data_IF_662125601405
#
_entry.id   IF_662125601405
#
_cell.length_a   1.000
_cell.length_b   1.000
_cell.length_c   1.000
_cell.angle_alpha   90.00
_cell.angle_beta   90.00
_cell.angle_gamma   90.00
#
_symmetry.space_group_name_H-M   'P 1'
#
loop_
_entity.id
_entity.type
_entity.pdbx_description
1 polymer ?
#
# COMPACT_ATOMS: atom_id res chain seq x y z
N UNK A 1 23.94 15.31 22.01
CA UNK A 1 24.73 14.54 21.38
C UNK A 1 23.97 13.55 20.03
N UNK A 2 23.76 13.45 18.61
CA UNK A 2 23.00 13.07 17.66
C UNK A 2 22.93 11.37 18.02
N UNK A 3 22.29 10.57 18.12
CA UNK A 3 21.86 9.17 18.24
C UNK A 3 23.01 8.90 17.06
N UNK A 4 23.89 7.54 17.82
CA UNK A 4 24.75 6.85 17.11
C UNK A 4 23.49 5.16 16.03
N UNK A 5 24.58 4.96 14.98
CA UNK A 5 23.83 3.57 14.48
C UNK A 5 23.39 2.89 14.88
N UNK A 6 24.44 2.39 15.92
CA UNK A 6 23.63 1.33 17.02
C UNK A 6 22.50 1.84 17.79
N UNK A 7 21.91 2.83 18.15
CA UNK A 7 21.00 3.26 19.02
C UNK A 7 19.90 3.62 18.02
N UNK A 8 20.23 4.23 16.92
CA UNK A 8 19.11 4.15 15.34
C UNK A 8 18.56 2.69 15.30
N UNK A 9 19.75 1.86 14.88
CA UNK A 9 19.24 0.40 14.64
C UNK A 9 17.94 -0.70 15.72
N UNK A 10 18.80 -0.24 17.27
CA UNK A 10 17.90 -0.44 17.98
C UNK A 10 16.55 0.00 18.06
N UNK A 11 16.18 1.31 18.27
CA UNK A 11 15.39 1.92 17.95
C UNK A 11 14.17 1.39 16.62
N UNK A 12 14.91 1.50 15.54
CA UNK A 12 14.63 0.42 14.37
C UNK A 12 13.62 -0.53 14.18
N UNK A 13 14.67 -1.63 14.74
CA UNK A 13 14.38 -3.19 15.46
C UNK A 13 12.56 -2.82 16.51
N UNK A 14 12.74 -1.78 17.26
CA UNK A 14 11.60 -1.87 18.07
C UNK A 14 10.39 -1.50 17.57
N UNK A 15 10.43 -0.51 16.64
CA UNK A 15 9.71 -0.13 15.56
C UNK A 15 9.16 -1.49 14.77
N UNK A 16 9.67 -1.60 14.08
CA UNK A 16 9.96 -3.47 13.52
C UNK A 16 8.28 -4.24 14.37
N UNK A 17 8.89 -4.36 15.80
CA UNK A 17 8.47 -5.07 16.30
C UNK A 17 7.16 -4.58 16.26
N UNK A 18 6.77 -3.65 16.54
CA UNK A 18 5.49 -3.19 17.05
C UNK A 18 4.31 -2.78 16.04
N UNK A 19 4.62 -2.54 14.75
CA UNK A 19 3.83 -2.25 13.53
C UNK A 19 3.72 -3.62 12.90
N UNK A 20 2.43 -3.74 13.15
CA UNK A 20 1.96 -5.40 12.74
C UNK A 20 0.75 -5.19 12.57
N UNK A 21 0.32 -5.35 11.73
CA UNK A 21 -1.33 -5.71 10.74
C UNK A 21 -2.12 -6.47 11.30
N UNK A 22 -3.32 -6.26 11.78
CA UNK A 22 -3.86 -7.07 11.68
C UNK A 22 -4.39 -8.35 11.03
N UNK A 23 -4.96 -7.51 9.47
CA UNK A 23 -5.05 -7.99 8.06
C UNK A 23 -4.16 -6.43 6.94
N UNK A 24 -4.23 -7.28 5.99
CA UNK A 24 -3.31 -6.53 5.02
C UNK A 24 -4.05 -7.02 3.11
N UNK A 25 -4.50 -6.07 2.54
CA UNK A 25 -4.78 -6.32 1.45
C UNK A 25 -4.26 -5.63 0.54
N UNK A 26 -4.90 -6.10 -0.73
CA UNK A 26 -4.36 -4.68 -1.99
C UNK A 26 -4.74 -3.79 -2.00
N UNK A 27 -6.49 -3.88 -1.43
CA UNK A 27 -6.54 -2.28 -0.89
C UNK A 27 -5.85 -0.93 -0.14
N UNK A 28 -5.34 -2.17 0.68
CA UNK A 28 -4.19 -1.36 1.84
C UNK A 28 -3.23 -0.72 1.58
N UNK A 29 -2.81 -1.83 0.48
CA UNK A 29 -1.23 -1.55 -0.40
C UNK A 29 -1.70 0.17 -0.75
N UNK A 30 -2.60 0.07 -1.87
CA UNK A 30 -3.40 1.25 -2.28
C UNK A 30 -3.23 2.39 -1.29
N UNK A 31 -3.99 2.14 -0.54
CA UNK A 31 -4.17 3.52 0.49
C UNK A 31 -2.91 4.01 1.28
N UNK A 32 -1.72 2.73 1.72
CA UNK A 32 -0.75 3.32 2.11
C UNK A 32 -0.08 3.88 1.13
N UNK A 33 0.02 3.29 -0.41
CA UNK A 33 0.77 3.96 -1.54
C UNK A 33 0.47 5.18 -1.37
N UNK A 34 -0.45 5.61 -1.47
CA UNK A 34 -0.80 7.10 -2.03
C UNK A 34 -0.99 8.16 -0.47
N UNK A 35 -0.78 7.36 0.89
CA UNK A 35 -0.12 8.15 1.57
C UNK A 35 0.74 8.56 1.60
N UNK A 36 1.90 7.52 1.76
CA UNK A 36 3.22 7.84 1.07
C UNK A 36 3.83 9.12 -0.04
N UNK A 37 2.71 9.21 -0.98
CA UNK A 37 3.14 9.84 -2.31
C UNK A 37 2.58 11.18 -1.52
N UNK A 38 1.32 11.48 -0.74
CA UNK A 38 0.66 12.91 -0.34
C UNK A 38 1.81 13.39 0.59
N UNK A 39 2.53 12.25 1.67
CA UNK A 39 3.41 12.71 2.74
C UNK A 39 4.71 13.40 2.22
N UNK A 40 5.56 12.36 0.73
CA UNK A 40 6.43 12.75 0.11
C UNK A 40 6.30 14.36 -0.40
N UNK A 41 5.06 14.46 -1.13
CA UNK A 41 4.88 15.47 -1.77
C UNK A 41 4.85 16.74 -0.69
N UNK A 42 4.28 16.86 0.56
CA UNK A 42 4.50 17.91 1.55
C UNK A 42 5.29 17.96 2.19
N UNK A 43 6.58 17.42 2.02
CA UNK A 43 8.08 17.79 2.36
C UNK A 43 8.76 19.02 1.23
N UNK A 44 9.69 19.56 2.15
CA UNK A 44 10.59 20.35 1.69
C UNK A 44 11.66 19.65 0.36
N UNK A 45 12.15 18.41 0.34
CA UNK A 45 12.80 17.47 -0.95
C UNK A 45 11.85 18.16 -1.82
N UNK A 46 10.38 17.48 -1.95
CA UNK A 46 9.94 17.85 -3.04
C UNK A 46 9.83 18.84 -3.30
N UNK A 47 9.56 19.87 -2.36
CA UNK A 47 9.11 21.31 -2.95
C UNK A 47 11.03 22.06 -3.55
N UNK A 48 11.86 21.56 -3.41
CA UNK A 48 13.36 21.78 -4.00
C UNK A 48 13.58 20.97 -4.95
N UNK A 49 12.17 20.03 -5.86
CA UNK A 49 12.54 19.50 -7.08
C UNK A 49 13.34 18.29 -6.75
N UNK A 50 13.17 17.30 -5.49
CA UNK A 50 13.61 16.08 -5.29
C UNK A 50 11.91 15.16 -5.12
N UNK A 51 12.86 14.02 -6.48
CA UNK A 51 11.90 13.01 -6.42
C UNK A 51 11.89 11.68 -5.47
N UNK A 52 10.89 11.02 -5.69
CA UNK A 52 10.75 9.71 -5.07
C UNK A 52 10.04 8.30 -5.73
N UNK A 53 10.98 7.43 -5.95
CA UNK A 53 10.45 5.90 -6.48
C UNK A 53 9.70 5.28 -5.59
N UNK A 54 8.31 4.42 -5.63
CA UNK A 54 7.87 3.70 -4.21
C UNK A 54 6.73 2.47 -5.08
N UNK A 55 7.27 1.43 -4.04
CA UNK A 55 6.75 0.62 -4.54
C UNK A 55 6.43 -0.12 -3.23
N UNK A 56 5.05 -1.14 -3.54
CA UNK A 56 4.67 -2.21 -2.21
C UNK A 56 4.48 -3.72 -3.20
N UNK A 57 5.13 -4.47 -2.37
CA UNK A 57 5.19 -5.45 -3.25
C UNK A 57 4.69 -6.95 -1.91
N UNK A 58 3.72 -7.77 -2.23
CA UNK A 58 3.96 -9.39 -1.89
C UNK A 58 5.45 -9.64 -1.17
N UNK A 59 5.85 -10.69 -0.38
CA UNK A 59 6.96 -10.92 -0.39
C UNK A 59 7.32 -12.02 -1.42
N UNK A 60 6.17 -12.13 -1.90
CA UNK A 60 6.68 -13.07 -3.03
C UNK A 60 7.05 -12.38 -4.85
N UNK A 61 7.44 -11.14 -4.43
CA UNK A 61 7.52 -10.25 -5.75
C UNK A 61 6.16 -9.81 -6.63
N UNK A 62 4.81 -10.19 -6.03
CA UNK A 62 3.44 -9.25 -6.69
C UNK A 62 3.67 -7.89 -6.68
N UNK A 63 3.63 -6.68 -7.33
CA UNK A 63 3.69 -5.51 -7.26
C UNK A 63 2.03 -5.38 -6.95
N UNK A 64 1.54 -4.75 -5.96
CA UNK A 64 0.09 -4.33 -5.11
C UNK A 64 0.43 -2.63 -5.55
N UNK A 65 0.99 -1.89 -5.63
CA UNK A 65 1.67 -0.37 -5.81
C UNK A 65 2.67 -0.38 -6.07
N UNK A 66 2.93 0.91 -7.13
CA UNK A 66 3.80 1.07 -7.80
C UNK A 66 3.46 2.77 -8.32
N UNK A 67 4.83 3.63 -7.92
CA UNK A 67 4.43 5.01 -8.21
C UNK A 67 5.58 5.69 -8.29
N UNK A 68 6.14 6.95 -9.11
CA UNK A 68 6.80 7.88 -9.28
C UNK A 68 6.20 9.23 -9.05
N UNK A 69 7.11 10.13 -7.39
CA UNK A 69 6.59 11.20 -7.25
C UNK A 69 7.84 11.88 -7.92
N UNK A 70 7.22 13.07 -8.36
CA UNK A 70 8.46 14.20 -8.66
C UNK A 70 7.80 14.76 -10.22
N UNK A 71 8.72 15.60 -10.75
CA UNK A 71 8.66 15.70 -11.93
C UNK A 71 9.85 15.35 -12.80
N UNK A 72 8.81 14.54 -14.09
CA UNK A 72 9.53 13.55 -14.73
C UNK A 72 10.65 14.65 -16.52
N UNK A 73 10.00 15.84 -16.28
CA UNK A 73 10.88 16.80 -17.03
C UNK A 73 10.42 17.93 -17.07
N UNK A 74 11.18 18.96 -16.14
CA UNK A 74 10.98 20.26 -16.00
C UNK A 74 11.81 21.10 -17.55
N UNK A 75 11.61 22.27 -17.89
CA UNK A 75 11.80 23.13 -19.03
C UNK A 75 13.68 22.95 -19.12
N UNK A 76 14.23 22.77 -17.74
CA UNK A 76 15.60 22.65 -17.90
C UNK A 76 16.14 21.37 -17.63
N UNK A 77 15.40 20.14 -18.16
CA UNK A 77 15.99 19.05 -18.43
C UNK A 77 16.47 18.06 -17.12
N UNK A 78 16.27 18.55 -16.12
CA UNK A 78 17.11 17.96 -15.14
C UNK A 78 15.62 17.47 -14.38
N UNK A 79 15.90 15.87 -14.40
CA UNK A 79 14.80 15.04 -13.95
C UNK A 79 14.82 14.71 -12.51
N UNK A 80 13.63 15.28 -11.60
CA UNK A 80 13.79 14.51 -10.40
C UNK A 80 14.72 12.84 -9.42
N UNK A 81 14.14 12.04 -10.49
CA UNK A 81 14.72 10.93 -9.86
C UNK A 81 15.22 10.48 -10.48
N UNK A 82 16.45 9.65 -10.60
CA UNK A 82 17.85 9.67 -11.11
C UNK A 82 17.41 7.92 -11.67
N UNK A 83 17.97 7.89 -12.93
CA UNK A 83 17.90 6.62 -13.58
C UNK A 83 18.22 5.73 -12.86
N UNK A 84 18.66 5.19 -11.85
CA UNK A 84 19.07 4.14 -11.11
C UNK A 84 18.23 4.28 -9.77
N UNK A 85 17.35 5.10 -9.71
CA UNK A 85 16.29 4.97 -8.26
C UNK A 85 15.47 3.79 -8.50
N UNK A 86 14.82 3.56 -9.32
CA UNK A 86 14.72 1.98 -9.42
C UNK A 86 15.20 1.00 -9.31
N UNK A 87 16.34 0.73 -9.33
CA UNK A 87 17.33 -0.14 -9.33
C UNK A 87 17.88 -0.21 -7.47
N UNK A 88 18.03 1.05 -6.80
CA UNK A 88 17.98 1.21 -5.20
C UNK A 88 17.20 0.66 -4.62
N UNK A 89 16.22 0.80 -5.54
CA UNK A 89 14.30 0.29 -4.62
C UNK A 89 14.61 -0.99 -5.05
N UNK A 90 15.10 -1.74 -6.12
CA UNK A 90 15.03 -3.03 -6.00
C UNK A 90 16.01 -3.70 -5.23
N UNK A 91 16.82 -3.02 -5.07
CA UNK A 91 18.16 -3.56 -4.11
C UNK A 91 17.80 -3.87 -2.10
N UNK A 92 16.57 -2.10 -2.18
CA UNK A 92 16.84 -2.46 -0.73
C UNK A 92 15.38 -3.52 -0.83
N UNK A 93 14.26 -3.76 -1.03
CA UNK A 93 13.73 -4.71 -1.32
C UNK A 93 13.80 -6.35 -0.85
N UNK A 94 14.81 -6.33 -1.97
CA UNK A 94 16.20 -7.83 -1.80
C UNK A 94 16.51 -8.17 -0.42
N UNK A 95 17.04 -6.63 -0.08
CA UNK A 95 17.81 -6.77 1.50
C UNK A 95 16.46 -7.13 2.64
N UNK A 96 15.24 -6.42 2.42
CA UNK A 96 14.09 -7.32 2.98
C UNK A 96 13.73 -8.57 2.91
N UNK A 97 13.45 -8.90 1.34
CA UNK A 97 13.67 -10.17 1.48
C UNK A 97 14.08 -11.27 2.37
N UNK A 98 15.99 -10.88 1.87
CA UNK A 98 16.73 -12.02 2.60
C UNK A 98 16.70 -11.73 3.89
N UNK A 99 16.53 -10.56 4.73
CA UNK A 99 17.19 -10.40 6.08
C UNK A 99 15.57 -10.65 6.99
N UNK A 100 14.62 -10.42 6.58
CA UNK A 100 13.25 -10.42 7.31
C UNK A 100 13.41 -8.63 8.28
N UNK A 101 14.21 -7.87 7.90
CA UNK A 101 14.50 -6.57 8.49
C UNK A 101 14.47 -5.13 7.40
N UNK A 102 13.95 -4.39 8.14
CA UNK A 102 14.11 -3.11 7.29
C UNK A 102 15.66 -2.98 6.64
N UNK A 103 15.66 -2.49 5.28
CA UNK A 103 16.54 -1.92 5.27
C UNK A 103 17.10 -0.78 5.93
N UNK A 104 16.72 -0.07 6.51
CA UNK A 104 17.24 1.17 7.82
C UNK A 104 18.20 0.02 8.58
N UNK A 105 17.39 -0.92 9.02
CA UNK A 105 17.96 -1.30 10.22
C UNK A 105 19.28 -1.96 10.01
N UNK A 106 19.38 -2.70 8.72
CA UNK A 106 20.70 -3.42 8.12
C UNK A 106 21.97 -2.40 7.69
N UNK A 107 21.18 -1.32 7.22
CA UNK A 107 21.96 -0.26 7.40
C UNK A 107 23.01 0.41 8.12
N UNK A 108 22.13 0.47 9.78
CA UNK A 108 22.64 1.29 10.39
C UNK A 108 23.50 0.08 11.71
N UNK A 109 22.85 -1.11 11.59
CA UNK A 109 23.79 -2.16 12.16
C UNK A 109 24.63 -3.29 11.70
N UNK A 110 25.11 -2.40 10.07
CA UNK A 110 26.19 -2.67 9.12
C UNK A 110 27.28 -1.73 9.95
N UNK A 111 26.85 -0.07 9.73
CA UNK A 111 27.68 1.00 10.09
C UNK A 111 28.03 0.88 11.32
N UNK A 112 27.07 0.66 12.54
CA UNK A 112 27.24 0.32 13.91
C UNK A 112 28.87 -0.69 13.78
N UNK A 113 28.89 -1.69 13.15
CA UNK A 113 29.48 -3.12 13.45
C UNK A 113 30.63 -2.63 12.14
N UNK A 114 31.38 -0.95 11.39
CA UNK A 114 31.80 -0.94 10.73
C UNK A 114 32.08 -2.15 9.49
N UNK A 115 31.26 -3.14 9.03
CA UNK A 115 31.42 -4.08 7.82
C UNK A 115 30.42 -3.34 6.88
N UNK A 116 31.57 -4.05 5.94
CA UNK A 116 31.26 -3.92 4.67
C UNK A 116 29.54 -4.48 3.73
N UNK A 117 29.09 -4.16 2.92
CA UNK A 117 27.95 -5.52 2.74
C UNK A 117 28.68 -6.11 2.27
N UNK A 118 30.23 -6.58 1.46
CA UNK A 118 30.82 -7.86 0.73
C UNK A 118 31.60 -8.81 1.87
N UNK A 119 31.52 -8.08 3.45
CA UNK A 119 31.91 -8.64 4.23
C UNK A 119 30.56 -9.28 5.30
N UNK A 120 29.30 -8.69 4.77
CA UNK A 120 27.91 -9.57 5.58
C UNK A 120 27.66 -10.37 4.66
N UNK A 121 28.20 -10.93 3.79
CA UNK A 121 28.07 -11.67 2.44
C UNK A 121 26.70 -11.17 1.84
N UNK A 122 26.63 -10.07 1.34
CA UNK A 122 25.21 -9.24 0.80
C UNK A 122 26.43 -8.91 -0.74
N UNK A 123 26.85 -9.95 -1.20
CA UNK A 123 27.89 -9.70 -2.68
C UNK A 123 27.06 -9.26 -3.97
N UNK A 124 26.16 -9.64 -4.12
CA UNK A 124 25.74 -9.52 -5.34
C UNK A 124 25.79 -8.06 -5.51
N UNK A 125 25.48 -7.29 -6.43
CA UNK A 125 25.81 -5.98 -7.02
C UNK A 125 24.67 -5.22 -6.64
N UNK A 126 23.34 -6.19 -7.10
CA UNK A 126 22.13 -5.62 -6.65
C UNK A 126 21.64 -5.51 -5.31
N UNK A 127 22.90 -5.55 -4.43
CA UNK A 127 22.19 -5.08 -2.80
C UNK A 127 22.67 -3.71 -2.72
N UNK A 128 22.07 -2.56 -2.76
CA UNK A 128 21.90 -1.47 -2.03
C UNK A 128 21.24 -1.60 -0.50
N UNK A 129 22.22 -1.31 0.01
CA UNK A 129 21.40 -1.25 1.42
C UNK A 129 21.79 0.54 2.03
N UNK A 130 20.27 0.98 1.40
CA UNK A 130 19.79 2.51 1.88
C UNK A 130 18.66 2.26 2.97
N UNK A 131 18.38 3.07 3.81
CA UNK A 131 17.01 2.96 4.28
C UNK A 131 16.09 3.49 3.36
N UNK A 132 14.77 2.71 3.82
CA UNK A 132 13.81 3.12 2.75
C UNK A 132 12.22 1.54 2.47
N UNK A 133 13.05 1.02 2.53
CA UNK A 133 12.18 -0.38 2.59
C UNK A 133 12.02 -1.28 3.89
N UNK A 134 10.67 -1.09 4.10
CA UNK A 134 10.24 -1.71 5.26
C UNK A 134 9.59 -3.25 5.54
N UNK A 135 9.38 -4.05 6.32
CA UNK A 135 8.66 -5.43 6.38
C UNK A 135 7.12 -5.45 6.73
N UNK A 136 6.02 -5.03 5.88
CA UNK A 136 4.87 -5.55 6.14
C UNK A 136 4.33 -6.94 7.17
N UNK A 137 4.07 -6.98 8.53
CA UNK A 137 4.19 -7.76 8.96
C UNK A 137 2.60 -7.87 9.32
N UNK A 138 2.47 -9.67 9.43
CA UNK A 138 0.59 -9.96 10.52
C UNK A 138 1.07 -9.96 12.01
N UNK A 139 0.14 -9.40 12.92
CA UNK A 139 -0.09 -10.29 13.92
C UNK A 139 -0.21 -11.35 14.31
N UNK A 140 -0.95 -12.13 13.11
CA UNK A 140 -0.93 -13.62 13.29
C UNK A 140 -0.03 -14.38 12.31
N UNK A 141 1.02 -13.60 11.78
CA UNK A 141 2.01 -14.78 11.30
C UNK A 141 3.49 -14.58 11.47
N UNK A 142 3.99 -14.86 12.31
CA UNK A 142 4.90 -14.57 12.92
C UNK A 142 6.40 -15.00 12.08
N UNK A 143 6.04 -15.91 11.09
CA UNK A 143 7.37 -16.69 10.33
C UNK A 143 7.74 -16.18 9.26
N UNK A 144 6.95 -14.63 8.34
CA UNK A 144 7.69 -14.45 7.56
C UNK A 144 6.84 -13.07 7.05
N UNK A 145 7.22 -11.96 6.53
CA UNK A 145 6.91 -10.52 6.42
C UNK A 145 6.03 -11.12 5.21
N UNK A 146 4.59 -10.75 5.15
CA UNK A 146 3.62 -10.93 4.00
C UNK A 146 3.63 -9.65 2.54
N UNK A 147 4.40 -8.90 2.96
CA UNK A 147 4.91 -7.45 2.11
C UNK A 147 5.66 -6.96 2.33
N UNK A 148 6.27 -5.56 1.34
CA UNK A 148 7.11 -5.13 1.87
C UNK A 148 6.76 -3.70 1.30
N UNK A 149 6.90 -2.46 1.71
CA UNK A 149 6.98 -1.08 1.13
C UNK A 149 8.33 -0.43 1.20
N UNK A 150 8.63 0.13 0.08
CA UNK A 150 9.73 1.10 -0.36
C UNK A 150 9.69 1.73 -0.89
N UNK A 151 10.65 2.75 -0.38
CA UNK A 151 10.87 4.33 -1.21
C UNK A 151 11.97 4.35 -0.77
N UNK A 152 12.32 5.52 -2.21
CA UNK A 152 13.70 5.90 -2.75
C UNK A 152 13.32 7.08 -2.84
N UNK A 153 14.32 7.99 -2.45
CA UNK A 153 14.63 9.67 -3.13
C UNK A 153 15.97 10.11 -2.39
N UNK A 154 16.81 8.56 -2.34
CA UNK A 154 18.61 8.89 -2.40
C UNK A 154 18.57 9.70 -1.06
N UNK A 155 17.76 9.96 -0.14
CA UNK A 155 18.57 10.19 1.56
C UNK A 155 17.59 9.18 2.33
N UNK A 156 18.62 8.09 2.44
CA UNK A 156 17.97 7.10 3.55
C UNK A 156 17.38 7.24 5.04
N UNK A 157 17.92 7.91 5.44
CA UNK A 157 16.94 8.66 6.77
C UNK A 157 15.95 9.06 6.72
N UNK A 158 15.74 10.04 5.72
CA UNK A 158 14.22 10.69 5.48
C UNK A 158 13.33 9.78 4.80
N UNK A 159 13.83 8.66 3.86
CA UNK A 159 13.04 7.76 3.26
C UNK A 159 12.73 6.81 4.34
N UNK A 160 13.36 6.16 5.21
CA UNK A 160 13.52 5.28 6.65
C UNK A 160 11.98 6.13 7.19
N UNK A 161 12.49 7.38 7.77
CA UNK A 161 11.06 7.74 8.90
C UNK A 161 9.63 8.16 7.75
N UNK A 162 10.20 8.32 6.30
CA UNK A 162 8.51 8.57 5.58
C UNK A 162 7.57 7.49 5.56
N UNK A 163 8.64 5.98 5.70
CA UNK A 163 7.82 4.76 5.27
C UNK A 163 7.26 4.35 6.84
N UNK A 164 8.47 4.30 8.08
CA UNK A 164 7.72 4.28 9.42
C UNK A 164 6.38 4.70 9.96
N UNK A 165 6.97 6.62 9.37
CA UNK A 165 5.72 7.04 10.48
C UNK A 165 4.61 6.98 9.91
N UNK A 166 4.28 6.32 8.40
CA UNK A 166 3.48 6.56 7.65
C UNK A 166 2.58 5.16 7.80
N UNK A 167 3.56 4.17 8.27
CA UNK A 167 3.08 2.60 8.75
C UNK A 167 2.40 2.78 10.20
N UNK A 168 3.39 3.45 10.63
CA UNK A 168 2.64 3.90 12.16
C UNK A 168 0.86 4.46 12.37
N UNK A 169 0.87 5.39 11.46
CA UNK A 169 -0.09 6.06 11.51
C UNK A 169 -0.97 5.61 10.90
N UNK A 170 -0.96 4.85 9.86
CA UNK A 170 -1.93 4.17 9.20
C UNK A 170 -2.20 2.51 9.97
N UNK A 171 -1.78 2.32 11.00
CA UNK A 171 -1.82 1.37 11.75
C UNK A 171 -2.80 2.15 12.85
N UNK A 172 -2.58 2.90 13.54
CA UNK A 172 -3.73 3.59 14.23
C UNK A 172 -4.61 4.41 13.86
N UNK A 173 -4.76 4.49 12.36
CA UNK A 173 -6.24 4.82 11.57
C UNK A 173 -7.47 3.22 11.02
N UNK A 174 -6.32 2.12 11.13
CA UNK A 174 -7.37 0.82 10.94
C UNK A 174 -7.38 0.49 12.06
N UNK A 175 -7.11 0.87 13.58
CA UNK A 175 -7.45 0.54 14.66
C UNK A 175 -8.87 1.25 15.11
N UNK A 176 -8.98 2.47 14.78
CA UNK A 176 -9.79 3.59 15.27
C UNK A 176 -11.11 3.04 14.45
N UNK A 177 -10.90 2.59 12.59
CA UNK A 177 -11.96 2.23 11.81
C UNK A 177 -12.72 0.94 12.64
N UNK A 178 -11.32 0.32 13.20
CA UNK A 178 -12.51 -0.94 13.58
C UNK A 178 -13.25 -1.28 15.01
N UNK A 179 -12.76 0.20 15.61
CA UNK A 179 -13.47 0.40 16.79
C UNK A 179 -14.85 0.98 16.56
N UNK A 180 -15.48 1.87 15.57
CA UNK A 180 -16.55 2.45 15.43
C UNK A 180 -17.49 1.77 15.06
N UNK A 181 -18.65 1.70 16.32
CA UNK A 181 -19.65 0.50 15.59
C UNK A 181 -20.46 0.97 14.56
N UNK A 182 -21.03 0.18 13.62
CA UNK A 182 -21.81 0.79 12.32
C UNK A 182 -22.99 2.00 12.70
N UNK A 183 -22.81 2.87 12.47
CA UNK A 183 -24.08 3.71 12.30
C UNK A 183 -24.84 3.08 12.79
N UNK A 184 -25.58 3.32 13.68
CA UNK A 184 -27.11 2.89 13.89
C UNK A 184 -28.07 3.76 13.26
N UNK A 185 -28.18 2.73 11.84
CA UNK A 185 -29.37 3.54 10.90
C UNK A 185 -30.43 3.20 11.74
N UNK A 186 -31.15 4.79 11.76
CA UNK A 186 -32.44 5.15 12.57
C UNK A 186 -33.69 3.94 11.44
N UNK A 187 -34.11 3.23 12.26
CA UNK A 187 -35.23 2.20 11.70
C UNK A 187 -36.13 3.44 11.00
N UNK A 188 -36.34 3.21 9.89
CA UNK A 188 -37.38 3.80 9.21
C UNK A 188 -38.91 3.43 9.89
N UNK A 189 -39.39 3.96 10.55
CA UNK A 189 -40.84 4.18 10.85
C UNK A 189 -41.88 3.41 9.36
N UNK A 190 -42.07 2.10 9.32
CA UNK A 190 -43.03 1.33 8.50
C UNK A 190 -43.57 2.63 7.67
N UNK A 191 -44.29 3.32 6.77
CA UNK A 191 -45.51 3.92 6.56
C UNK A 191 -46.52 3.05 6.94
N UNK A 192 -47.50 3.31 7.78
CA UNK A 192 -48.89 2.99 8.17
C UNK A 192 -49.58 3.49 6.61
N UNK A 193 -49.80 2.55 6.15
CA UNK A 193 -50.99 2.27 4.98
C UNK A 193 -52.05 3.24 5.67
N UNK A 194 -52.47 3.84 5.52
CA UNK A 194 -53.73 4.50 5.53
C UNK A 194 -54.48 3.99 4.29
N UNK A 195 -55.81 3.01 5.00
CA UNK A 195 -56.32 2.47 4.04
C UNK A 195 -57.38 3.29 3.69
N UNK A 196 -57.32 4.10 2.27
CA UNK A 196 -57.64 4.98 1.79
C UNK A 196 -58.90 4.31 0.77
N UNK A 197 -60.19 3.81 0.78
CA UNK A 197 -61.28 3.48 0.02
C UNK A 197 -61.54 4.93 -0.66
N UNK A 198 -60.89 4.47 -2.26
CA UNK A 198 -61.75 5.29 -3.15
C UNK A 198 -61.76 4.57 -4.61
N UNK A 199 -62.52 4.05 -4.96
CA UNK A 199 -63.19 3.87 -6.26
C UNK A 199 -63.12 4.83 -7.11
N UNK A 200 -63.26 4.70 -8.40
CA UNK A 200 -62.97 5.55 -9.26
C UNK A 200 -61.44 5.68 -10.16
N UNK A 201 -60.76 4.85 -10.34
CA UNK A 201 -61.11 5.28 -12.06
C UNK A 201 -60.58 3.89 -12.53
N UNK A 202 -61.11 2.96 -13.37
CA UNK A 202 -60.88 1.99 -14.33
C UNK A 202 -61.98 2.21 -15.38
N UNK A 203 -61.23 2.43 -16.81
CA UNK A 203 -61.89 2.33 -18.37
C UNK A 203 -61.20 0.43 -18.10
N UNK A 204 -62.16 -0.13 -19.19
CA UNK A 204 -62.56 -1.75 -18.89
C UNK A 204 -61.35 -2.19 -19.76
N UNK A 205 -60.54 -3.97 -19.48
CA UNK A 205 -60.34 -4.66 -19.85
C UNK A 205 -60.82 -5.09 -21.55
N UNK A 206 -60.47 -5.07 -22.38
CA UNK A 206 -60.47 -6.42 -23.53
C UNK A 206 -60.15 -7.62 -23.19
N UNK A 207 -60.77 -8.19 -22.88
CA UNK A 207 -60.54 -9.93 -23.31
C UNK A 207 -59.21 -10.95 -23.33
N UNK A 208 -58.89 -11.99 -22.50
CA UNK A 208 -58.18 -12.65 -22.49
C UNK A 208 -58.19 -13.32 -24.29
N UNK A 209 -56.79 -13.74 -24.59
CA UNK A 209 -57.12 -14.76 -25.62
C UNK A 209 -55.31 -15.08 -26.19
N UNK A 210 -55.10 -15.99 -26.02
CA UNK A 210 -52.96 -16.26 -26.57
C UNK A 210 -51.82 -16.57 -25.90
N UNK A 211 -52.12 -17.54 -25.87
CA UNK A 211 -50.60 -18.37 -25.65
C UNK A 211 -49.51 -17.35 -26.63
N UNK A 212 -48.50 -17.32 -26.10
CA UNK A 212 -47.31 -17.67 -27.21
C UNK A 212 -45.79 -16.94 -26.74
N UNK A 213 -44.92 -17.44 -25.78
CA UNK A 213 -43.32 -17.81 -26.65
C UNK A 213 -42.88 -16.77 -25.65
N UNK A 214 -41.79 -17.39 -24.75
CA UNK A 214 -40.62 -17.25 -24.33
C UNK A 214 -39.42 -16.47 -25.58
N UNK A 215 -38.80 -15.66 -25.67
CA UNK A 215 -37.63 -14.90 -26.62
C UNK A 215 -36.52 -15.65 -26.15
N UNK A 216 -36.20 -16.65 -27.34
CA UNK A 216 -34.82 -17.46 -27.12
C UNK A 216 -33.84 -16.53 -27.39
N UNK A 217 -32.38 -16.74 -26.94
CA UNK A 217 -31.11 -16.05 -26.91
C UNK A 217 -30.65 -16.36 -28.22
N UNK A 218 -29.53 -15.53 -29.07
CA UNK A 218 -29.40 -15.81 -29.80
C UNK A 218 -27.33 -15.95 -29.88
N UNK A 219 -26.98 -16.49 -28.98
CA UNK A 219 -25.88 -17.54 -29.00
C UNK A 219 -25.65 -18.57 -28.54
N UNK A 220 -25.78 -19.34 -29.79
CA UNK A 220 -25.29 -20.71 -29.71
C UNK A 220 -24.71 -21.25 -31.38
N UNK A 221 -23.12 -21.35 -31.62
CA UNK A 221 -22.59 -21.53 -32.72
C UNK A 221 -21.76 -22.93 -31.66
N UNK A 222 -22.27 -23.98 -31.93
CA UNK A 222 -21.42 -24.78 -32.36
C UNK A 222 -20.96 -25.71 -33.78
N UNK A 223 -19.91 -25.20 -34.20
CA UNK A 223 -19.29 -26.35 -35.43
C UNK A 223 -17.82 -26.70 -35.30
N UNK A 224 -18.14 -28.31 -35.28
CA UNK A 224 -16.69 -28.97 -35.54
C UNK A 224 -16.69 -29.29 -36.96
N UNK A 225 -15.45 -29.06 -37.26
CA UNK A 225 -15.12 -29.78 -38.48
C UNK A 225 -13.36 -29.62 -38.60
#
# INVERSE_FOLDING_TARGET
MPPTDAELATQTLADEGRYRFSSFSAADAVTLGLSLRKRFRATQRHIKGKGLVLSIQTIAGHTLFACTVGDLGDTSGIGDVSLDSWACLEGMIDTVKRTGHSSFYVEKGMSAMGKTAKQMGLQDDAFRVNGGAFPIWLENAPCCPIAIVACYSGASQEDHNLVSITIRDYLVKLRRISQTPAPNMPEQPVPILHHQDSQEWLPPLPGSSGMEQRPESPFNHNDEH
#
